data_IF_179879731955
#
_entry.id   IF_179879731955
#
_cell.length_a   1.000
_cell.length_b   1.000
_cell.length_c   1.000
_cell.angle_alpha   90.00
_cell.angle_beta   90.00
_cell.angle_gamma   90.00
#
_symmetry.space_group_name_H-M   'P 1'
#
loop_
_entity.id
_entity.type
_entity.pdbx_description
1 polymer ?
#
# COMPACT_ATOMS: atom_id res chain seq x y z
N UNK A 1 -21.10 -2.93 -48.36
CA UNK A 1 -21.08 -3.88 -47.09
C UNK A 1 -21.94 -4.19 -46.41
N UNK A 2 -23.20 -3.59 -46.45
CA UNK A 2 -24.55 -4.33 -46.35
C UNK A 2 -24.23 -5.88 -47.37
N UNK A 3 -24.37 -5.56 -48.60
CA UNK A 3 -24.13 -7.28 -49.13
C UNK A 3 -22.97 -8.07 -48.69
N UNK A 4 -22.30 -7.81 -47.95
CA UNK A 4 -21.46 -8.57 -47.82
C UNK A 4 -20.99 -9.13 -45.95
N UNK A 5 -22.32 -8.07 -45.46
CA UNK A 5 -22.98 -9.04 -44.22
C UNK A 5 -23.88 -9.87 -44.21
N UNK A 6 -24.60 -9.59 -45.50
CA UNK A 6 -25.83 -10.99 -45.83
C UNK A 6 -24.82 -12.40 -46.27
N UNK A 7 -23.98 -12.43 -47.13
CA UNK A 7 -22.98 -13.36 -47.55
C UNK A 7 -22.56 -14.11 -46.23
N UNK A 8 -22.21 -13.32 -45.35
CA UNK A 8 -21.98 -14.39 -44.05
C UNK A 8 -22.54 -15.30 -43.82
N UNK A 9 -22.04 -16.49 -43.33
CA UNK A 9 -22.31 -17.67 -43.16
C UNK A 9 -22.52 -17.73 -41.67
N UNK A 10 -23.76 -18.04 -41.22
CA UNK A 10 -24.82 -18.30 -40.51
C UNK A 10 -23.68 -18.19 -39.08
N UNK A 11 -23.35 -19.11 -39.04
CA UNK A 11 -21.90 -19.61 -37.94
C UNK A 11 -21.24 -18.04 -37.19
N UNK A 12 -20.64 -17.93 -38.59
CA UNK A 12 -19.71 -16.82 -38.58
C UNK A 12 -20.49 -16.05 -37.80
N UNK A 13 -21.61 -15.03 -38.89
CA UNK A 13 -22.37 -14.10 -37.80
C UNK A 13 -22.84 -13.94 -36.34
N UNK A 14 -23.16 -15.41 -36.11
CA UNK A 14 -23.62 -15.50 -34.75
C UNK A 14 -22.62 -15.68 -34.05
N UNK A 15 -21.07 -15.99 -34.14
CA UNK A 15 -20.14 -15.52 -33.56
C UNK A 15 -19.58 -14.62 -33.44
N UNK A 16 -20.29 -13.41 -34.32
CA UNK A 16 -19.64 -12.03 -34.08
C UNK A 16 -20.40 -11.33 -33.20
N UNK A 17 -21.62 -12.17 -33.56
CA UNK A 17 -22.48 -11.09 -32.44
C UNK A 17 -22.79 -11.16 -31.00
N UNK A 18 -22.04 -13.16 -30.81
CA UNK A 18 -21.66 -13.15 -29.30
C UNK A 18 -20.30 -12.76 -28.86
N UNK A 19 -19.47 -12.71 -29.68
CA UNK A 19 -18.39 -12.34 -29.59
C UNK A 19 -18.18 -10.62 -29.09
N UNK A 20 -19.23 -9.78 -29.73
CA UNK A 20 -19.09 -8.19 -29.28
C UNK A 20 -20.39 -8.24 -28.03
N UNK A 21 -21.13 -9.23 -28.11
CA UNK A 21 -21.72 -8.96 -26.86
C UNK A 21 -20.99 -9.80 -25.63
N UNK A 22 -20.35 -10.18 -25.43
CA UNK A 22 -19.14 -10.37 -24.05
C UNK A 22 -18.23 -9.35 -24.47
N UNK A 23 -17.58 -8.60 -25.58
CA UNK A 23 -16.83 -7.71 -25.29
C UNK A 23 -17.56 -6.43 -24.60
N UNK A 24 -19.30 -6.19 -24.95
CA UNK A 24 -19.91 -5.25 -23.87
C UNK A 24 -20.03 -5.34 -22.87
N UNK A 25 -20.13 -7.18 -22.24
CA UNK A 25 -20.00 -7.25 -21.14
C UNK A 25 -19.23 -7.08 -20.07
N UNK A 26 -17.78 -7.43 -20.89
CA UNK A 26 -16.71 -7.10 -20.17
C UNK A 26 -16.14 -5.73 -20.09
N UNK A 27 -16.42 -4.79 -21.17
CA UNK A 27 -15.97 -3.44 -20.96
C UNK A 27 -17.21 -2.59 -20.23
N UNK A 28 -18.30 -2.76 -20.06
CA UNK A 28 -19.35 -2.53 -18.91
C UNK A 28 -18.74 -2.77 -17.31
N UNK A 29 -18.30 -3.57 -17.27
CA UNK A 29 -17.84 -4.42 -15.69
C UNK A 29 -16.62 -3.84 -15.64
N UNK A 30 -15.81 -3.62 -16.40
CA UNK A 30 -14.05 -2.90 -16.22
C UNK A 30 -15.00 -1.50 -16.19
N UNK A 31 -15.60 -0.65 -16.83
CA UNK A 31 -16.42 0.63 -16.47
C UNK A 31 -16.47 0.85 -15.14
N UNK A 32 -17.50 0.16 -14.83
CA UNK A 32 -17.89 0.01 -13.60
C UNK A 32 -17.09 -0.06 -12.44
N UNK A 33 -15.87 -1.04 -12.52
CA UNK A 33 -15.18 -1.49 -11.43
C UNK A 33 -14.44 -0.43 -11.43
N UNK A 34 -14.03 0.80 -12.79
CA UNK A 34 -13.01 1.20 -12.62
C UNK A 34 -13.77 2.74 -11.93
N UNK A 35 -14.80 3.02 -12.29
CA UNK A 35 -15.78 4.18 -11.45
C UNK A 35 -15.90 3.88 -9.83
N UNK A 36 -16.28 2.59 -9.86
CA UNK A 36 -16.18 2.65 -8.55
C UNK A 36 -14.72 2.59 -7.19
N UNK A 37 -13.73 2.63 -8.41
CA UNK A 37 -12.48 2.45 -7.38
C UNK A 37 -12.10 4.31 -7.09
N UNK A 38 -13.16 4.87 -8.53
CA UNK A 38 -12.24 6.43 -8.68
C UNK A 38 -13.36 6.76 -6.94
N UNK A 39 -14.58 6.50 -7.17
CA UNK A 39 -15.52 7.42 -6.18
C UNK A 39 -14.99 6.85 -5.02
N UNK A 40 -14.35 5.58 -4.68
CA UNK A 40 -14.09 4.89 -2.90
C UNK A 40 -12.39 5.87 -3.03
N UNK A 41 -12.09 6.28 -3.43
CA UNK A 41 -11.00 7.24 -3.46
C UNK A 41 -11.33 8.40 -3.02
N UNK A 42 -12.16 9.64 -3.58
CA UNK A 42 -13.03 10.81 -3.90
C UNK A 42 -13.53 10.52 -2.57
N UNK A 43 -14.48 9.65 -2.29
CA UNK A 43 -15.09 9.41 -1.01
C UNK A 43 -14.41 9.11 0.32
N UNK A 44 -13.45 8.76 -0.01
CA UNK A 44 -12.77 8.61 1.65
C UNK A 44 -11.71 10.11 1.84
N UNK A 45 -12.38 10.46 3.55
CA UNK A 45 -11.65 11.28 3.70
C UNK A 45 -10.30 11.56 4.12
N UNK A 46 -9.62 12.48 3.98
CA UNK A 46 -8.29 12.69 4.59
C UNK A 46 -8.07 12.28 6.15
N UNK A 47 -7.08 11.62 6.60
CA UNK A 47 -7.52 11.80 7.91
C UNK A 47 -5.72 12.56 8.52
N UNK A 48 -5.98 12.97 9.53
CA UNK A 48 -4.56 13.20 10.44
C UNK A 48 -3.94 11.45 11.13
N UNK A 49 -2.70 11.32 11.14
CA UNK A 49 -2.06 10.22 11.48
C UNK A 49 -2.96 10.17 13.11
N UNK A 50 -2.52 11.06 13.57
CA UNK A 50 -2.58 11.17 15.24
C UNK A 50 -3.90 10.59 15.79
N UNK A 51 -5.02 11.13 15.02
CA UNK A 51 -6.68 11.33 14.71
C UNK A 51 -7.65 10.25 13.76
N UNK A 52 -6.40 9.14 13.08
CA UNK A 52 -7.08 8.74 12.05
C UNK A 52 -7.81 7.48 12.70
N UNK A 53 -9.37 7.44 12.60
CA UNK A 53 -9.96 6.38 12.78
C UNK A 53 -9.48 4.99 12.19
N UNK A 54 -9.83 3.74 13.17
CA UNK A 54 -9.24 2.73 12.77
C UNK A 54 -10.24 2.36 11.20
N UNK A 55 -9.13 1.20 10.73
CA UNK A 55 -10.17 0.89 9.00
C UNK A 55 -9.67 1.73 7.80
N UNK A 56 -10.19 1.74 6.42
CA UNK A 56 -10.02 2.55 5.76
C UNK A 56 -9.55 3.43 5.61
N UNK A 57 -8.75 4.08 5.58
CA UNK A 57 -8.50 6.01 5.61
C UNK A 57 -7.26 6.47 4.45
N UNK A 58 -7.38 7.30 4.27
CA UNK A 58 -6.68 8.58 3.41
C UNK A 58 -5.42 8.83 4.44
N UNK A 59 -4.25 8.91 4.14
CA UNK A 59 -3.45 9.65 4.51
C UNK A 59 -2.06 10.89 3.48
N UNK A 60 -1.76 11.87 4.04
CA UNK A 60 -1.00 12.68 3.27
C UNK A 60 0.23 12.90 4.43
N UNK A 61 1.16 13.11 4.10
CA UNK A 61 2.45 13.31 4.49
C UNK A 61 3.82 12.96 4.07
N UNK A 62 4.77 12.27 4.34
CA UNK A 62 5.76 12.74 4.21
C UNK A 62 6.96 10.86 4.49
N UNK A 63 7.86 10.32 3.49
CA UNK A 63 8.33 9.51 3.85
C UNK A 63 9.14 9.96 5.06
N UNK A 64 9.78 8.98 5.79
CA UNK A 64 10.99 9.22 6.43
C UNK A 64 12.06 8.19 6.93
N UNK A 65 13.02 8.65 7.30
CA UNK A 65 14.19 7.49 7.02
C UNK A 65 13.81 7.04 9.18
N UNK A 66 13.37 5.49 9.07
CA UNK A 66 13.76 4.50 10.18
C UNK A 66 14.76 4.32 10.91
N UNK A 67 14.95 4.33 12.18
CA UNK A 67 16.03 4.05 12.44
C UNK A 67 16.36 2.80 12.45
N UNK A 68 17.21 2.35 12.39
CA UNK A 68 17.67 0.75 11.82
C UNK A 68 18.73 0.49 10.43
N UNK A 69 18.47 -0.42 9.97
CA UNK A 69 18.85 -0.78 8.01
C UNK A 69 18.52 0.10 7.21
N UNK A 70 19.03 0.82 6.51
CA UNK A 70 18.32 1.35 5.48
C UNK A 70 18.20 0.47 4.39
N UNK A 71 17.13 0.98 4.08
CA UNK A 71 16.08 0.14 2.26
C UNK A 71 17.01 0.95 1.42
N UNK A 72 17.90 -0.08 0.59
CA UNK A 72 18.81 0.08 -0.49
C UNK A 72 18.11 -0.11 -1.49
N UNK A 73 18.16 0.66 -2.75
CA UNK A 73 17.43 -0.11 -3.94
C UNK A 73 18.64 -0.55 -4.84
N UNK A 74 18.49 -1.90 -5.15
CA UNK A 74 19.71 -2.85 -5.59
C UNK A 74 20.04 -2.72 -6.52
N UNK A 75 19.59 -2.12 -7.84
CA UNK A 75 20.53 -1.73 -8.54
C UNK A 75 21.36 -0.29 -8.78
N UNK A 76 20.89 0.60 -8.16
CA UNK A 76 21.51 2.23 -8.07
C UNK A 76 22.09 1.99 -7.00
N UNK A 77 21.73 1.73 -5.79
CA UNK A 77 22.43 1.43 -4.50
C UNK A 77 21.74 2.73 -3.89
N UNK A 78 20.96 3.38 -4.10
CA UNK A 78 20.22 4.56 -3.34
C UNK A 78 19.88 4.35 -2.31
N UNK A 79 19.97 4.76 -1.36
CA UNK A 79 18.75 4.94 0.08
C UNK A 79 17.68 5.51 -0.51
N UNK A 80 16.55 4.54 0.04
CA UNK A 80 14.75 4.75 -0.11
C UNK A 80 14.04 4.15 0.37
N UNK A 81 12.76 4.58 0.82
CA UNK A 81 11.79 4.14 1.69
C UNK A 81 10.95 2.55 0.88
N UNK A 82 11.15 2.58 0.01
CA UNK A 82 10.65 1.54 -1.02
C UNK A 82 11.48 1.44 -2.41
N UNK A 83 11.25 0.22 -2.90
CA UNK A 83 11.78 -0.46 -4.47
C UNK A 83 11.09 -0.92 -4.92
N UNK A 84 11.08 -0.84 -6.09
CA UNK A 84 11.06 -2.17 -7.08
C UNK A 84 12.04 -2.12 -8.19
N UNK A 85 12.22 -2.82 -8.67
CA UNK A 85 13.24 -3.68 -9.78
C UNK A 85 12.84 -4.48 -10.91
N UNK A 86 13.28 -4.57 -12.00
CA UNK A 86 12.79 -5.48 -13.14
C UNK A 86 14.56 -5.47 -14.28
N UNK A 87 15.17 -6.36 -14.41
CA UNK A 87 15.93 -6.60 -15.53
C UNK A 87 15.89 -8.12 -16.33
N UNK A 88 15.80 -7.25 -17.36
CA UNK A 88 15.21 -8.14 -18.69
C UNK A 88 15.88 -8.35 -19.54
N UNK A 89 16.41 -8.91 -20.45
CA UNK A 89 17.69 -9.55 -21.53
C UNK A 89 17.10 -9.41 -22.68
N UNK A 90 17.33 -8.77 -23.87
CA UNK A 90 17.33 -8.83 -25.12
C UNK A 90 17.70 -10.01 -25.79
N UNK A 91 16.76 -10.73 -25.86
CA UNK A 91 16.39 -11.60 -27.04
C UNK A 91 16.15 -11.44 -28.53
N UNK A 92 17.22 -11.74 -29.41
CA UNK A 92 16.89 -11.53 -30.48
C UNK A 92 16.94 -13.09 -31.53
N UNK A 93 15.42 -12.74 -31.99
CA UNK A 93 15.31 -14.50 -32.81
C UNK A 93 15.29 -14.32 -34.57
N UNK A 94 16.01 -14.71 -35.00
CA UNK A 94 16.02 -14.33 -36.56
C UNK A 94 15.40 -15.68 -37.50
N UNK A 95 14.23 -15.10 -38.24
CA UNK A 95 13.79 -15.87 -38.99
C UNK A 95 13.35 -15.46 -40.60
N UNK A 96 13.26 -16.57 -41.35
CA UNK A 96 12.60 -15.92 -42.64
C UNK A 96 12.17 -15.34 -43.08
N UNK A 97 11.43 -14.54 -41.95
CA UNK A 97 9.78 -13.72 -42.29
C UNK A 97 10.56 -12.37 -41.54
N UNK A 98 11.51 -12.42 -40.89
CA UNK A 98 12.19 -10.77 -40.40
C UNK A 98 12.91 -11.33 -38.85
N UNK A 99 13.33 -10.46 -38.31
CA UNK A 99 13.78 -9.88 -36.76
C UNK A 99 12.70 -9.70 -35.87
N UNK A 100 12.88 -10.86 -34.80
CA UNK A 100 12.11 -10.55 -33.59
C UNK A 100 13.04 -10.06 -32.30
N UNK A 101 12.41 -9.23 -31.69
CA UNK A 101 13.23 -9.26 -30.17
C UNK A 101 12.45 -9.08 -29.37
N UNK A 102 12.49 -9.67 -28.32
CA UNK A 102 12.01 -10.00 -27.05
C UNK A 102 12.73 -9.48 -25.89
N UNK A 103 12.06 -9.32 -24.83
CA UNK A 103 12.75 -8.55 -23.43
C UNK A 103 11.89 -9.68 -22.71
N UNK A 104 13.25 -10.82 -22.29
CA UNK A 104 13.00 -11.71 -21.57
C UNK A 104 13.71 -11.27 -19.78
N UNK A 105 12.06 -10.99 -19.01
CA UNK A 105 12.56 -10.93 -17.34
C UNK A 105 13.66 -11.92 -16.79
N UNK A 106 14.46 -11.04 -16.50
CA UNK A 106 15.74 -12.46 -15.60
C UNK A 106 15.17 -11.89 -14.15
N UNK A 107 15.14 -10.99 -13.79
CA UNK A 107 15.04 -10.76 -12.22
C UNK A 107 14.01 -9.19 -11.85
N UNK A 108 13.32 -9.54 -10.96
CA UNK A 108 12.84 -8.52 -10.90
C UNK A 108 12.37 -8.55 -9.09
N UNK A 109 12.36 -7.90 -8.16
CA UNK A 109 11.91 -7.47 -6.93
C UNK A 109 11.25 -6.26 -6.68
N UNK A 110 10.72 -6.59 -5.13
CA UNK A 110 9.97 -5.37 -5.09
C UNK A 110 9.82 -5.46 -3.08
N UNK A 111 10.34 -4.32 -2.69
CA UNK A 111 10.56 -3.86 -1.45
C UNK A 111 9.30 -4.77 -0.37
N UNK A 112 9.33 -5.21 0.45
CA UNK A 112 8.57 -5.50 1.38
C UNK A 112 9.18 -5.25 2.83
N UNK A 113 9.93 -4.33 3.03
CA UNK A 113 10.14 -3.64 4.35
C UNK A 113 9.29 -2.96 4.59
N UNK A 114 8.73 -2.59 6.13
CA UNK A 114 8.38 -1.80 6.85
C UNK A 114 8.87 -0.04 6.77
N UNK A 115 8.47 0.83 5.82
CA UNK A 115 8.77 2.04 6.37
C UNK A 115 7.93 3.24 7.02
N UNK A 116 8.87 4.10 7.28
CA UNK A 116 7.88 4.92 7.84
C UNK A 116 7.49 5.99 7.35
N UNK A 117 6.16 6.71 7.70
CA UNK A 117 5.55 8.07 7.12
C UNK A 117 5.26 9.02 8.25
N UNK A 118 4.87 10.29 8.48
CA UNK A 118 5.11 11.19 8.97
C UNK A 118 4.28 12.64 8.48
N UNK A 119 3.06 12.97 8.80
CA UNK A 119 2.33 13.93 8.67
C UNK A 119 2.07 15.19 9.31
N UNK A 120 3.20 15.44 10.57
CA UNK A 120 3.37 16.33 11.01
C UNK A 120 2.38 16.41 12.37
N UNK A 121 1.55 15.54 12.61
CA UNK A 121 0.74 15.21 14.04
C UNK A 121 1.36 14.34 13.95
N UNK A 122 1.45 13.20 14.04
CA UNK A 122 2.52 11.44 14.34
C UNK A 122 3.22 10.93 13.32
N UNK A 123 3.43 9.82 13.52
CA UNK A 123 4.38 8.27 12.32
C UNK A 123 3.17 7.28 12.34
N UNK A 124 3.16 6.83 11.50
CA UNK A 124 2.89 5.78 10.71
C UNK A 124 3.71 4.73 10.68
N UNK A 125 3.80 3.82 10.76
CA UNK A 125 4.40 2.75 10.03
C UNK A 125 3.70 2.00 9.08
N UNK A 126 4.02 2.37 7.29
CA UNK A 126 3.39 1.27 6.04
C UNK A 126 3.77 0.22 5.49
N UNK A 127 3.44 -0.91 5.84
CA UNK A 127 3.74 -1.93 5.15
C UNK A 127 3.47 -2.00 3.90
N UNK A 128 4.06 -2.20 3.01
CA UNK A 128 4.09 -1.73 1.12
C UNK A 128 3.62 -2.99 0.73
N UNK A 129 3.37 -4.22 1.83
CA UNK A 129 2.83 -5.55 0.88
C UNK A 129 1.56 -5.63 -0.24
N UNK A 130 1.66 -5.93 -0.93
CA UNK A 130 0.32 -5.85 -1.54
C UNK A 130 -0.42 -4.61 -2.17
N UNK A 131 0.58 -3.59 -2.16
CA UNK A 131 0.11 -2.05 -2.21
C UNK A 131 0.48 -1.95 -4.04
N UNK A 132 -0.56 -0.91 -4.49
CA UNK A 132 -0.32 -0.43 -5.89
C UNK A 132 0.59 0.87 -5.83
N UNK A 133 2.02 0.75 -6.10
CA UNK A 133 2.81 1.85 -5.86
C UNK A 133 2.80 2.59 -7.24
N UNK A 134 2.83 3.57 -7.07
CA UNK A 134 3.27 5.01 -7.85
C UNK A 134 4.45 5.94 -7.36
N UNK A 135 5.64 5.95 -8.37
CA UNK A 135 6.76 6.58 -8.13
C UNK A 135 6.74 7.36 -8.83
N UNK A 136 7.40 8.90 -8.25
CA UNK A 136 8.19 9.93 -9.40
C UNK A 136 9.61 9.45 -9.51
N UNK A 137 10.26 8.87 -8.78
CA UNK A 137 11.48 8.23 -9.36
C UNK A 137 11.50 6.99 -10.02
N UNK A 138 11.25 7.12 -11.08
CA UNK A 138 11.50 5.82 -11.90
C UNK A 138 12.62 6.21 -13.34
N UNK A 139 13.25 4.86 -13.22
CA UNK A 139 14.73 4.98 -13.73
C UNK A 139 14.63 3.73 -14.60
N UNK A 140 14.80 4.05 -16.10
CA UNK A 140 15.06 2.97 -17.11
C UNK A 140 16.24 3.46 -18.05
N UNK A 141 16.77 2.57 -17.97
CA UNK A 141 18.20 2.37 -18.71
C UNK A 141 18.99 0.72 -19.34
N UNK A 142 19.85 1.26 -20.17
CA UNK A 142 20.65 0.15 -20.49
C UNK A 142 21.55 -0.30 -20.47
N UNK A 143 22.31 -1.83 -20.53
CA UNK A 143 23.81 -2.41 -20.02
C UNK A 143 24.07 -3.38 -20.80
N UNK A 144 25.37 -3.97 -20.34
CA UNK A 144 26.13 -5.29 -20.97
C UNK A 144 26.05 -6.22 -19.88
N UNK A 145 25.65 -5.92 -18.70
CA UNK A 145 25.94 -7.30 -17.66
C UNK A 145 24.03 -7.55 -17.24
N UNK A 146 24.19 -8.67 -16.28
CA UNK A 146 22.96 -8.83 -15.31
C UNK A 146 22.69 -8.05 -14.36
N UNK A 147 24.32 -7.68 -13.58
CA UNK A 147 24.93 -6.61 -12.39
C UNK A 147 24.68 -5.19 -12.86
N UNK A 148 24.25 -4.35 -12.51
CA UNK A 148 24.79 -2.95 -13.00
C UNK A 148 25.48 -2.70 -11.23
N UNK A 149 27.05 -1.92 -11.77
CA UNK A 149 27.59 -1.71 -10.83
C UNK A 149 27.21 -0.40 -10.33
N UNK A 150 26.11 -0.46 -9.31
CA UNK A 150 25.29 1.20 -8.75
C UNK A 150 25.53 2.06 -9.88
N UNK A 151 25.71 1.91 -10.88
CA UNK A 151 26.01 3.20 -12.25
C UNK A 151 24.62 3.49 -11.93
N UNK A 152 24.79 4.69 -11.30
CA UNK A 152 23.47 6.21 -11.88
C UNK A 152 23.00 5.93 -13.24
N UNK A 153 22.02 6.29 -13.47
CA UNK A 153 21.35 6.19 -15.11
C UNK A 153 22.44 7.30 -15.53
N UNK A 154 23.76 7.45 -16.48
CA UNK A 154 24.47 7.83 -17.19
C UNK A 154 22.65 8.57 -18.24
N UNK A 155 22.65 10.06 -18.48
CA UNK A 155 21.37 10.23 -19.10
C UNK A 155 21.66 9.87 -20.83
N UNK A 156 21.04 8.94 -20.88
CA UNK A 156 20.90 8.18 -22.03
C UNK A 156 21.24 9.46 -23.31
N UNK A 157 22.67 9.00 -23.82
CA UNK A 157 23.07 10.18 -25.15
C UNK A 157 22.25 8.84 -26.06
N UNK A 158 21.92 8.97 -27.49
CA UNK A 158 21.42 8.55 -28.60
C UNK A 158 21.86 7.24 -28.72
N UNK A 159 22.39 6.52 -27.96
CA UNK A 159 23.21 5.46 -28.16
C UNK A 159 23.44 4.16 -26.97
N UNK A 160 22.23 4.56 -25.92
CA UNK A 160 22.33 3.26 -24.64
C UNK A 160 22.16 2.29 -25.61
N UNK A 161 23.62 1.38 -25.29
CA UNK A 161 23.83 0.27 -26.56
C UNK A 161 23.81 -0.88 -24.42
N UNK A 162 23.02 -2.29 -25.02
CA UNK A 162 23.08 -3.33 -24.25
C UNK A 162 22.68 -4.26 -23.95
N UNK A 163 22.41 -5.46 -23.93
CA UNK A 163 21.68 -6.58 -23.92
C UNK A 163 20.76 -6.65 -23.26
N UNK A 164 20.97 -6.12 -21.73
CA UNK A 164 19.89 -5.85 -20.86
C UNK A 164 19.27 -4.52 -20.75
N UNK A 165 18.08 -4.67 -20.09
CA UNK A 165 17.38 -3.27 -19.60
C UNK A 165 16.53 -3.65 -18.72
N UNK A 166 17.35 -2.72 -17.93
CA UNK A 166 16.83 -2.19 -16.15
C UNK A 166 15.68 -1.29 -15.88
N UNK A 167 14.55 -1.47 -14.66
CA UNK A 167 13.72 -0.50 -14.48
C UNK A 167 14.16 -0.27 -13.10
N UNK A 168 14.24 0.51 -12.40
CA UNK A 168 14.11 1.01 -10.81
C UNK A 168 13.12 1.97 -10.84
N UNK A 169 11.70 1.60 -9.92
CA UNK A 169 11.69 2.69 -9.05
C UNK A 169 11.51 2.69 -7.79
N UNK A 170 11.70 3.76 -7.05
CA UNK A 170 12.04 3.84 -5.93
C UNK A 170 10.48 5.33 -5.00
N UNK A 171 10.69 4.90 -3.90
CA UNK A 171 10.01 6.11 -3.01
C UNK A 171 11.04 6.35 -1.99
N UNK A 172 11.77 8.30 -2.32
CA UNK A 172 12.17 8.39 -1.51
C UNK A 172 12.56 8.87 -0.56
N UNK A 173 12.96 9.22 0.42
CA UNK A 173 13.37 10.00 1.75
C UNK A 173 12.78 11.32 1.95
N UNK A 174 12.04 11.36 2.80
CA UNK A 174 11.86 12.41 2.55
C UNK A 174 11.05 13.68 1.88
N UNK A 175 10.00 12.60 0.79
CA UNK A 175 9.18 12.58 -0.01
C UNK A 175 7.69 13.19 0.26
N UNK A 176 6.71 13.71 -0.28
CA UNK A 176 5.61 13.51 -0.06
C UNK A 176 5.03 12.20 -0.51
N UNK A 177 4.26 11.71 0.56
CA UNK A 177 3.29 10.10 0.20
C UNK A 177 2.05 10.82 0.34
N UNK A 178 0.87 9.98 -0.69
CA UNK A 178 -0.44 9.64 -0.42
C UNK A 178 -0.45 8.26 -0.13
N UNK A 179 -1.05 8.06 0.93
CA UNK A 179 -1.75 6.75 1.04
C UNK A 179 -2.75 6.70 1.32
N UNK A 180 -2.70 4.90 0.94
CA UNK A 180 -5.00 4.96 1.09
C UNK A 180 -4.66 3.65 1.31
N UNK A 181 -5.38 3.25 2.41
CA UNK A 181 -5.38 2.04 2.77
C UNK A 181 -5.86 1.27 4.32
N UNK A 182 -5.24 0.57 4.79
CA UNK A 182 -6.17 -0.46 6.04
C UNK A 182 -5.37 0.10 7.35
N UNK A 183 -5.85 1.22 8.05
CA UNK A 183 -5.18 1.48 9.33
C UNK A 183 -5.34 0.98 10.57
N UNK A 184 -4.51 0.52 11.51
CA UNK A 184 -4.68 -0.21 12.48
C UNK A 184 -4.02 0.49 13.37
N UNK A 185 -3.80 0.63 14.77
CA UNK A 185 -3.26 1.13 16.14
C UNK A 185 -2.93 -0.05 16.90
N UNK A 186 -1.68 -0.53 17.25
CA UNK A 186 -0.96 -1.20 17.48
C UNK A 186 -0.47 -0.64 19.40
N UNK A 187 -0.51 -1.42 20.21
CA UNK A 187 -0.24 -0.82 21.62
C UNK A 187 -1.14 -1.28 23.07
N UNK A 188 -2.15 -1.40 22.60
CA UNK A 188 -3.80 -1.79 23.49
C UNK A 188 -3.45 -3.48 24.39
N UNK A 189 -3.05 -4.14 23.62
CA UNK A 189 -3.25 -5.46 23.92
C UNK A 189 -2.09 -6.52 24.16
N UNK A 190 -0.64 -5.88 24.49
CA UNK A 190 0.38 -6.66 24.69
C UNK A 190 0.70 -6.50 26.17
N UNK A 191 0.39 -5.53 27.00
CA UNK A 191 0.88 -5.21 28.34
C UNK A 191 0.45 -6.13 29.49
N UNK A 192 0.22 -6.94 29.38
CA UNK A 192 -0.46 -7.49 30.35
C UNK A 192 -1.74 -7.40 31.34
N UNK A 193 -2.38 -8.19 32.12
CA UNK A 193 -2.96 -7.77 33.13
C UNK A 193 -3.08 -6.39 33.71
N UNK A 194 -4.07 -5.60 34.67
CA UNK A 194 -4.16 -4.69 35.26
C UNK A 194 -3.61 -4.98 36.72
N UNK A 195 -4.47 -6.60 37.15
CA UNK A 195 -3.82 -7.04 38.64
C UNK A 195 -2.33 -7.65 38.19
N UNK A 196 -1.70 -7.84 36.95
CA UNK A 196 -0.05 -8.50 36.99
C UNK A 196 0.99 -7.23 37.33
N UNK A 197 0.70 -5.90 36.95
CA UNK A 197 1.37 -4.63 37.02
C UNK A 197 0.92 -4.37 38.94
N UNK A 198 -0.77 -4.18 39.38
CA UNK A 198 -0.75 -4.35 40.59
C UNK A 198 0.16 -5.51 41.47
N UNK A 199 0.35 -6.57 40.89
CA UNK A 199 1.29 -7.27 41.79
C UNK A 199 2.84 -7.10 41.40
N UNK A 200 2.77 -6.57 40.72
CA UNK A 200 4.92 -6.48 40.31
C UNK A 200 4.73 -4.96 41.38
N UNK A 201 4.11 -4.50 41.30
CA UNK A 201 4.25 -2.78 42.48
C UNK A 201 4.05 -3.29 43.77
N UNK A 202 3.11 -4.27 43.98
CA UNK A 202 2.88 -4.80 45.60
C UNK A 202 4.27 -5.20 46.13
N UNK A 203 4.29 -6.30 44.91
CA UNK A 203 6.23 -7.19 45.85
C UNK A 203 6.98 -6.10 46.22
N UNK A 204 7.43 -4.71 44.70
CA UNK A 204 8.51 -3.94 45.19
C UNK A 204 8.36 -3.72 46.26
N UNK A 205 7.32 -3.04 46.18
CA UNK A 205 6.97 -2.04 47.94
C UNK A 205 6.94 -3.24 49.33
N UNK A 206 6.56 -4.72 48.77
CA UNK A 206 7.00 -5.88 49.94
C UNK A 206 8.63 -6.00 50.22
N UNK A 207 9.43 -5.50 49.41
CA UNK A 207 10.54 -6.01 49.41
C UNK A 207 11.88 -5.23 49.85
N UNK A 208 11.36 -3.77 49.74
CA UNK A 208 11.64 -2.52 50.52
C UNK A 208 11.08 -1.91 51.71
N UNK A 209 10.61 -2.31 52.82
CA UNK A 209 9.35 -2.09 54.09
C UNK A 209 10.17 -0.43 54.35
N UNK A 210 11.43 -0.48 54.63
CA UNK A 210 11.66 0.47 54.93
C UNK A 210 11.31 1.89 54.09
N UNK A 211 10.98 2.12 53.30
CA UNK A 211 10.73 3.17 52.00
C UNK A 211 9.19 3.50 51.73
N UNK A 212 8.33 2.16 52.39
CA UNK A 212 6.86 2.38 52.19
C UNK A 212 6.30 2.21 53.47
N UNK A 213 6.89 2.20 54.66
CA UNK A 213 6.18 2.15 56.37
C UNK A 213 6.12 3.89 56.23
N UNK A 214 6.84 4.91 55.91
CA UNK A 214 6.74 6.22 56.18
C UNK A 214 5.24 6.73 55.66
N UNK A 215 4.86 5.90 54.32
CA UNK A 215 3.70 5.78 53.75
C UNK A 215 2.68 5.47 53.91
N UNK A 216 2.56 4.28 54.42
CA UNK A 216 1.43 3.65 54.55
C UNK A 216 1.03 3.05 56.32
N UNK A 217 2.35 2.67 57.55
CA UNK A 217 2.31 2.58 58.18
C UNK A 217 1.59 4.12 59.27
N UNK A 218 -0.26 3.95 59.18
CA UNK A 218 -0.64 5.34 60.19
C UNK A 218 -0.43 5.27 61.68
N UNK A 219 -0.35 4.38 62.11
CA UNK A 219 -0.55 3.88 63.79
C UNK A 219 1.14 4.28 64.48
N UNK A 220 2.13 4.36 63.55
CA UNK A 220 4.02 4.25 63.75
C UNK A 220 3.94 2.97 64.46
N UNK A 221 3.12 1.65 64.61
CA UNK A 221 3.53 1.03 65.29
C UNK A 221 5.01 -0.33 64.51
N UNK A 222 5.00 0.37 63.29
CA UNK A 222 6.67 -0.36 62.36
C UNK A 222 6.21 -1.65 61.99
N UNK A 223 4.64 -2.24 61.75
CA UNK A 223 4.28 -3.26 61.08
C UNK A 223 3.45 -2.63 60.11
N UNK A 224 2.64 -3.41 58.87
CA UNK A 224 1.78 -2.61 58.07
C UNK A 224 0.44 -3.24 58.26
N UNK A 225 -0.59 -3.34 58.54
CA UNK A 225 -1.88 -3.89 59.19
C UNK A 225 -2.77 -4.21 57.96
N UNK A 226 -3.69 -5.32 58.18
CA UNK A 226 -4.44 -5.70 57.12
C UNK A 226 -5.42 -4.33 56.81
N UNK A 227 -5.88 -3.26 57.02
CA UNK A 227 -6.67 -2.14 57.11
C UNK A 227 -5.51 -1.12 55.97
N UNK A 228 -4.54 -0.68 57.08
CA UNK A 228 -3.21 -0.67 56.33
C UNK A 228 -2.39 -1.23 54.76
N UNK A 229 -2.37 -2.14 54.52
CA UNK A 229 -2.50 -2.78 53.25
C UNK A 229 -3.84 -3.16 52.47
N UNK A 230 -4.56 -2.84 52.89
CA UNK A 230 -5.78 -2.01 51.73
C UNK A 230 -5.71 -1.07 50.83
N UNK A 231 -5.48 0.07 51.47
CA UNK A 231 -4.68 1.94 51.36
C UNK A 231 -3.09 1.56 50.63
N UNK A 232 -2.61 0.69 50.52
CA UNK A 232 -1.33 0.22 49.96
C UNK A 232 -2.02 -0.66 48.45
N UNK A 233 -2.76 -1.38 48.55
CA UNK A 233 -3.34 -2.02 47.34
C UNK A 233 -4.49 -0.68 46.58
N UNK A 234 -4.36 -0.02 47.40
CA UNK A 234 -5.71 0.70 46.04
C UNK A 234 -4.77 2.09 45.47
N UNK A 235 -3.38 2.62 46.29
CA UNK A 235 -2.67 3.27 45.98
C UNK A 235 -1.47 2.47 44.67
N UNK A 236 -1.03 1.11 44.84
CA UNK A 236 -0.75 0.59 43.83
C UNK A 236 -1.81 0.30 42.43
N UNK A 237 -3.10 0.21 42.28
CA UNK A 237 -4.20 0.26 41.74
C UNK A 237 -4.23 1.61 40.67
N UNK A 238 -3.60 2.84 41.80
CA UNK A 238 -3.57 4.00 41.09
C UNK A 238 -2.26 4.14 40.65
N UNK A 239 -1.50 3.47 40.95
CA UNK A 239 -0.10 3.97 39.96
C UNK A 239 -0.27 2.79 38.91
N UNK A 240 -0.33 1.86 39.09
CA UNK A 240 -0.30 0.99 37.63
C UNK A 240 -1.30 1.40 36.55
N UNK A 241 -2.44 2.65 37.28
CA UNK A 241 -3.11 3.42 35.72
C UNK A 241 -2.23 4.13 35.41
N UNK A 242 -1.75 4.81 36.58
CA UNK A 242 -0.65 5.80 35.99
C UNK A 242 0.51 5.56 35.28
N UNK A 243 0.84 4.88 35.27
CA UNK A 243 2.10 3.84 34.69
C UNK A 243 1.54 3.49 33.25
N UNK A 244 0.55 2.57 33.27
CA UNK A 244 -0.41 2.40 31.99
C UNK A 244 -0.65 3.71 31.10
N UNK A 245 -1.13 4.81 31.53
CA UNK A 245 -1.20 5.35 30.57
C UNK A 245 -0.48 6.53 30.27
N UNK A 246 0.87 6.26 31.50
CA UNK A 246 2.29 7.09 30.80
C UNK A 246 2.79 6.25 29.30
N UNK A 247 3.06 5.10 29.80
CA UNK A 247 3.45 3.77 28.61
C UNK A 247 2.41 3.83 27.35
N UNK A 248 1.52 3.64 27.85
CA UNK A 248 0.20 3.62 26.48
C UNK A 248 0.67 5.11 25.45
N UNK A 249 0.86 6.14 26.25
CA UNK A 249 1.01 7.19 25.13
C UNK A 249 2.46 7.42 24.44
N UNK A 250 3.58 6.44 24.76
CA UNK A 250 4.94 5.92 24.57
C UNK A 250 5.21 5.77 23.62
N UNK A 251 3.90 4.18 23.31
CA UNK A 251 4.14 3.50 22.41
C UNK A 251 2.91 2.69 21.74
N UNK A 252 2.21 4.03 21.14
CA UNK A 252 1.08 4.09 20.21
C UNK A 252 1.91 3.65 18.63
N UNK A 253 1.99 2.47 18.12
CA UNK A 253 2.38 2.39 16.72
C UNK A 253 0.76 2.06 16.00
N UNK A 254 1.27 3.07 15.36
CA UNK A 254 0.16 2.97 13.98
C UNK A 254 0.50 2.58 12.52
N UNK A 255 -0.09 1.28 12.34
CA UNK A 255 0.40 0.73 11.00
C UNK A 255 -0.81 0.84 9.62
N UNK A 256 -0.12 1.06 8.53
CA UNK A 256 -0.76 1.20 7.58
C UNK A 256 -0.52 0.09 6.73
N UNK A 257 -1.91 -0.84 6.59
CA UNK A 257 -1.18 -1.57 5.67
C UNK A 257 -2.52 -2.42 4.15
N UNK A 258 -2.12 -3.25 3.71
CA UNK A 258 -3.87 -3.81 3.26
C UNK A 258 -4.95 -4.48 3.76
N UNK A 259 -5.56 -3.95 3.66
CA UNK A 259 -7.04 -4.53 4.35
C UNK A 259 -7.56 -5.85 3.85
N UNK A 260 -8.42 -6.53 4.24
CA UNK A 260 -9.16 -7.79 4.03
C UNK A 260 -9.62 -7.67 3.15
N UNK A 261 -10.26 -7.00 2.67
CA UNK A 261 -11.04 -6.39 1.62
C UNK A 261 -10.42 -5.84 -0.07
N UNK A 262 -10.27 -6.63 -0.63
CA UNK A 262 -9.96 -6.89 -2.01
C UNK A 262 -10.40 -5.81 -3.05
N UNK A 263 -11.72 -5.51 -2.32
CA UNK A 263 -12.27 -3.94 -3.43
C UNK A 263 -11.74 -3.04 -3.22
N UNK A 264 -11.10 -2.65 -1.80
CA UNK A 264 -10.56 -1.44 -1.39
C UNK A 264 -9.49 -1.44 -2.10
N UNK A 265 -8.94 -0.14 -2.79
CA UNK A 265 -7.70 -0.13 -3.35
C UNK A 265 -6.27 -0.17 -2.09
N UNK A 266 -5.55 -0.79 -2.21
CA UNK A 266 -4.34 -0.14 -0.82
C UNK A 266 -3.32 0.47 -2.02
N UNK A 267 -3.05 2.13 -2.17
CA UNK A 267 -2.60 2.86 -3.20
C UNK A 267 -1.10 3.65 -2.00
N UNK A 268 -0.03 3.62 -2.57
CA UNK A 268 1.01 4.36 -2.05
C UNK A 268 1.25 5.25 -3.03
N UNK A 269 1.63 6.47 -3.36
CA UNK A 269 1.87 7.51 -4.22
C UNK A 269 2.41 8.80 -3.72
N UNK A 270 3.93 8.96 -4.30
CA UNK A 270 4.56 9.85 -4.38
C UNK A 270 4.01 11.41 -5.04
N UNK A 271 3.26 10.76 -6.20
CA UNK A 271 2.48 11.91 -6.61
C UNK A 271 1.22 12.50 -5.93
N UNK A 272 0.53 13.52 -6.38
CA UNK A 272 -0.91 13.90 -5.68
C UNK A 272 -2.16 13.35 -6.15
N UNK A 273 -3.01 13.08 -4.94
CA UNK A 273 -4.00 12.53 -4.92
C UNK A 273 -4.61 12.54 -6.70
N UNK A 274 -5.19 13.76 -7.10
CA UNK A 274 -5.70 13.86 -8.21
C UNK A 274 -5.15 13.21 -9.68
N UNK A 275 -4.02 12.75 -9.80
CA UNK A 275 -3.60 12.15 -11.00
C UNK A 275 -4.13 10.82 -10.53
N UNK A 276 -4.23 10.07 -10.06
CA UNK A 276 -5.18 8.84 -9.87
C UNK A 276 -6.58 9.05 -10.41
N UNK A 277 -6.54 9.60 -9.47
CA UNK A 277 -8.39 9.67 -9.79
C UNK A 277 -8.95 10.20 -11.09
N UNK A 278 -7.83 11.15 -11.95
CA UNK A 278 -8.24 11.37 -13.08
C UNK A 278 -7.76 10.58 -13.70
N UNK A 279 -7.24 9.59 -14.17
CA UNK A 279 -6.56 8.45 -14.39
C UNK A 279 -7.86 7.56 -14.40
N UNK A 280 -8.26 6.56 -12.78
CA UNK A 280 -9.54 5.89 -13.17
C UNK A 280 -10.62 6.56 -13.53
N UNK A 281 -10.87 7.91 -13.95
CA UNK A 281 -12.17 8.19 -14.29
C UNK A 281 -12.12 8.47 -15.69
N UNK A 282 -10.62 8.59 -16.57
CA UNK A 282 -10.71 8.60 -17.81
C UNK A 282 -10.46 7.34 -18.41
N UNK A 283 -10.16 5.99 -17.69
CA UNK A 283 -10.46 4.42 -18.05
C UNK A 283 -11.59 4.04 -17.92
N UNK A 284 -12.78 4.46 -17.09
CA UNK A 284 -13.95 4.59 -16.63
C UNK A 284 -14.88 4.89 -17.92
N UNK A 285 -14.37 5.84 -18.62
CA UNK A 285 -15.10 6.75 -20.04
C UNK A 285 -14.63 6.03 -20.94
N UNK A 286 -13.33 5.66 -21.18
CA UNK A 286 -12.81 4.89 -22.24
C UNK A 286 -13.50 3.49 -22.32
N UNK A 287 -13.76 2.63 -21.68
CA UNK A 287 -14.68 1.38 -21.20
C UNK A 287 -16.05 1.77 -21.64
N UNK A 288 -16.42 2.65 -21.15
CA UNK A 288 -18.03 3.23 -21.35
C UNK A 288 -18.53 3.41 -23.07
N UNK A 289 -17.35 3.86 -23.38
CA UNK A 289 -17.40 4.48 -25.38
C UNK A 289 -17.25 3.24 -25.81
N UNK A 290 -16.10 2.13 -25.31
CA UNK A 290 -16.36 0.57 -25.88
C UNK A 290 -17.22 -0.24 -25.77
N UNK A 291 -18.03 -0.16 -24.59
CA UNK A 291 -19.75 -0.99 -24.43
C UNK A 291 -20.22 -0.09 -25.69
N UNK A 292 -20.41 1.22 -25.37
CA UNK A 292 -21.44 1.61 -26.64
C UNK A 292 -20.99 1.58 -27.64
N UNK A 293 -19.44 1.36 -28.15
CA UNK A 293 -19.22 1.02 -29.63
C UNK A 293 -19.57 -0.90 -29.92
N UNK A 294 -19.50 -1.46 -28.88
CA UNK A 294 -19.85 -3.21 -28.82
C UNK A 294 -21.29 -3.04 -29.41
N UNK A 295 -22.24 -2.35 -28.22
CA UNK A 295 -23.58 -2.10 -28.17
C UNK A 295 -23.93 -1.95 -30.02
N UNK A 296 -23.50 -0.83 -30.11
CA UNK A 296 -23.97 -0.23 -31.41
C UNK A 296 -23.43 -1.35 -32.99
N UNK A 297 -22.31 -1.91 -32.50
CA UNK A 297 -21.86 -2.75 -33.86
C UNK A 297 -22.46 -3.53 -33.79
N UNK A 298 -23.01 -4.06 -32.51
CA UNK A 298 -23.52 -5.59 -32.37
C UNK A 298 -25.42 -5.27 -33.22
N UNK A 299 -26.14 -3.87 -32.63
CA UNK A 299 -27.03 -3.52 -32.94
C UNK A 299 -27.05 -3.14 -34.90
N UNK A 300 -26.28 -2.62 -35.36
CA UNK A 300 -25.92 -2.47 -36.55
C UNK A 300 -25.98 -3.72 -37.83
N UNK A 301 -25.06 -4.55 -36.88
CA UNK A 301 -24.95 -6.05 -37.23
C UNK A 301 -26.44 -6.92 -37.62
N UNK A 302 -27.15 -6.61 -36.51
CA UNK A 302 -28.65 -7.52 -36.50
C UNK A 302 -29.63 -6.61 -37.31
N UNK A 303 -29.56 -5.51 -37.61
CA UNK A 303 -30.50 -4.44 -37.93
C UNK A 303 -30.03 -4.80 -39.28
N UNK A 304 -28.48 -4.94 -39.85
CA UNK A 304 -28.32 -4.55 -41.57
C UNK A 304 -28.61 -6.25 -42.04
N UNK A 305 -28.99 -7.20 -40.96
CA UNK A 305 -29.40 -8.41 -41.63
C UNK A 305 -31.12 -9.03 -41.72
N UNK A 306 -31.63 -8.01 -40.61
CA UNK A 306 -33.16 -8.23 -40.43
C UNK A 306 -33.57 -6.96 -41.42
N UNK A 307 -33.18 -6.11 -41.74
CA UNK A 307 -33.44 -5.23 -42.99
C UNK A 307 -33.33 -5.91 -44.26
N UNK A 308 -34.31 -5.86 -45.12
CA UNK A 308 -34.78 -6.34 -46.62
C UNK A 308 -33.86 -5.74 -47.68
#
# INVERSE_FOLDING_TARGET
MQDSIRSIDDPAFWFWVVALGVAALVTLYLSARAFHRARLIEDTPTAKIRSAPQGYVELIGFTRVMDGTPIIAPLTGQPCSWYRYSVDKREVRRSRNGTRVTWKRIRSETSREVFLMEDGTGQCLVDPDGASVYCEHHDLWYGATPWPRHDLPRRAGLFSSGDYRYRESRLMPDEPLYAIGEFRTLGTDSQGSLRDDVGAILREWKNDPATHLDRFDANRDGEIDLEEWAVARQAAETEALRHRAARSVLHVTHLLRRGSDRRRPFILSSHAEGELVTRYRHRALAYAAGFLAALAAAAYLLLARLTP
#
